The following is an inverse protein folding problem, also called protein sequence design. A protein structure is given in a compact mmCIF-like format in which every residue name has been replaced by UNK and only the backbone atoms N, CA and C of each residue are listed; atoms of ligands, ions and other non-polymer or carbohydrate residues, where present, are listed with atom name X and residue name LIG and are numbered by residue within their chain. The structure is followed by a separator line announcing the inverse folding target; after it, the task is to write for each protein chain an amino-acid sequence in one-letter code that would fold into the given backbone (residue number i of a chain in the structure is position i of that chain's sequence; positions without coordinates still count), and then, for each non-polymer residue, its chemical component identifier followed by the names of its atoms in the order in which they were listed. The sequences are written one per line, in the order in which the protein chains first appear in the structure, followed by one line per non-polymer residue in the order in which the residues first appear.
data_IF_783329949658
#
_entry.id   IF_783329949658
#
_cell.length_a   1.000
_cell.length_b   1.000
_cell.length_c   1.000
_cell.angle_alpha   90.00
_cell.angle_beta   90.00
_cell.angle_gamma   90.00
#
_symmetry.space_group_name_H-M   'P 1'
#
loop_
_entity.id
_entity.type
_entity.pdbx_description
1 polymer ?
#
# COMPACT_ATOMS: atom_id res chain seq x y z
N UNK A 1 35.82 -68.54 -14.63
CA UNK A 1 35.36 -67.55 -14.94
C UNK A 1 33.96 -66.97 -15.27
N UNK A 2 33.06 -66.78 -14.02
CA UNK A 2 31.73 -66.19 -13.45
C UNK A 2 32.24 -65.27 -11.70
N UNK A 3 31.44 -64.35 -12.02
CA UNK A 3 30.84 -63.18 -11.15
C UNK A 3 30.98 -63.76 -9.85
N UNK A 4 31.79 -62.88 -9.21
CA UNK A 4 31.15 -62.77 -7.60
C UNK A 4 30.85 -60.90 -7.79
N UNK A 5 30.06 -60.54 -7.25
CA UNK A 5 29.72 -58.86 -7.56
C UNK A 5 30.33 -58.48 -5.58
N UNK A 6 30.80 -57.06 -6.39
CA UNK A 6 31.49 -56.59 -5.24
C UNK A 6 30.19 -55.91 -4.60
N UNK A 7 30.05 -55.94 -3.20
CA UNK A 7 29.16 -55.43 -2.39
C UNK A 7 30.23 -53.90 -1.92
N UNK A 8 28.98 -52.73 -2.30
CA UNK A 8 29.22 -51.72 -2.47
C UNK A 8 28.19 -51.26 -1.45
N UNK A 9 28.54 -51.41 0.06
CA UNK A 9 27.52 -50.96 0.66
C UNK A 9 27.79 -49.51 0.74
N UNK A 10 26.24 -48.40 0.26
CA UNK A 10 26.21 -47.25 0.27
C UNK A 10 25.80 -46.66 1.76
N UNK A 11 26.39 -46.16 2.66
CA UNK A 11 26.30 -46.00 3.75
C UNK A 11 25.37 -44.30 3.82
N UNK A 12 24.34 -44.20 4.30
CA UNK A 12 23.29 -42.81 4.20
C UNK A 12 24.03 -41.86 4.84
N UNK A 13 24.26 -40.46 4.06
CA UNK A 13 24.73 -39.62 4.50
C UNK A 13 23.80 -38.80 5.05
N UNK A 14 24.35 -38.63 6.46
CA UNK A 14 23.71 -37.76 7.57
C UNK A 14 23.68 -36.75 6.60
N UNK A 15 22.29 -35.92 6.58
CA UNK A 15 21.82 -34.98 6.06
C UNK A 15 21.72 -34.14 7.69
N UNK A 16 23.06 -33.19 8.13
CA UNK A 16 23.21 -32.71 9.32
C UNK A 16 21.88 -31.61 8.86
N UNK A 17 21.24 -31.36 10.01
CA UNK A 17 20.31 -30.53 10.32
C UNK A 17 20.93 -29.42 10.28
N UNK A 18 20.88 -28.41 9.50
CA UNK A 18 20.46 -26.82 9.54
C UNK A 18 19.45 -26.29 10.10
N UNK A 19 19.19 -26.88 11.73
CA UNK A 19 18.50 -25.99 12.29
C UNK A 19 18.70 -24.26 12.20
N UNK A 20 17.41 -24.36 10.89
CA UNK A 20 17.65 -22.84 10.73
C UNK A 20 16.97 -21.67 12.03
N UNK A 21 17.84 -21.24 12.73
CA UNK A 21 17.75 -20.17 13.40
C UNK A 21 16.40 -19.25 12.53
N UNK A 22 15.05 -19.51 12.74
CA UNK A 22 13.94 -18.75 12.59
C UNK A 22 14.59 -17.30 12.51
N UNK A 23 14.81 -16.74 11.90
CA UNK A 23 15.27 -15.27 11.52
C UNK A 23 14.69 -14.44 12.63
N UNK A 24 15.09 -13.56 13.10
CA UNK A 24 14.33 -12.89 14.39
C UNK A 24 13.17 -11.54 13.28
N UNK A 25 13.01 -11.23 12.37
CA UNK A 25 11.93 -11.61 11.32
C UNK A 25 10.57 -11.94 11.37
N UNK A 26 10.83 -13.27 11.28
CA UNK A 26 10.18 -14.87 11.09
C UNK A 26 9.55 -14.54 12.57
N UNK A 27 9.81 -14.46 13.82
CA UNK A 27 9.20 -14.61 15.19
C UNK A 27 8.83 -13.32 15.12
N UNK A 28 9.64 -11.96 15.26
CA UNK A 28 8.59 -10.89 15.37
C UNK A 28 7.16 -11.03 14.66
N UNK A 29 7.18 -11.65 13.37
CA UNK A 29 6.03 -12.03 12.63
C UNK A 29 4.98 -13.01 13.36
N UNK A 30 5.57 -14.04 13.69
CA UNK A 30 4.64 -15.09 14.27
C UNK A 30 4.25 -15.08 15.81
N UNK A 31 5.08 -14.49 16.37
CA UNK A 31 4.54 -13.26 17.82
C UNK A 31 3.60 -12.30 17.75
N UNK A 32 3.78 -11.36 16.72
CA UNK A 32 2.98 -10.46 16.22
C UNK A 32 2.09 -10.47 15.56
N UNK A 33 1.65 -11.86 15.62
CA UNK A 33 0.23 -12.41 14.59
C UNK A 33 -0.16 -11.49 13.24
N UNK A 34 1.22 -10.87 12.73
CA UNK A 34 0.92 -9.31 11.58
C UNK A 34 0.51 -10.72 10.58
N UNK A 35 0.74 -11.98 10.08
CA UNK A 35 0.71 -12.63 8.88
C UNK A 35 -0.54 -13.69 9.33
N UNK A 36 -2.06 -13.44 9.04
CA UNK A 36 -2.72 -14.46 9.03
C UNK A 36 -2.54 -15.93 7.78
N UNK A 37 -2.07 -15.52 7.19
CA UNK A 37 -1.55 -17.07 5.96
C UNK A 37 0.16 -16.15 5.40
N UNK A 38 0.91 -17.79 4.62
CA UNK A 38 1.73 -17.47 4.03
C UNK A 38 2.15 -16.37 3.30
N UNK A 39 1.18 -16.14 2.67
CA UNK A 39 1.17 -15.42 1.43
C UNK A 39 1.31 -13.68 1.97
N UNK A 40 0.94 -13.67 3.23
CA UNK A 40 1.14 -12.33 4.02
C UNK A 40 2.49 -11.91 4.57
N UNK A 41 3.14 -13.54 5.11
CA UNK A 41 4.90 -12.79 5.29
C UNK A 41 5.35 -12.04 4.82
N UNK A 42 5.79 -12.29 3.35
CA UNK A 42 6.41 -11.09 2.91
C UNK A 42 5.92 -9.59 2.75
N UNK A 43 4.73 -9.63 2.45
CA UNK A 43 4.22 -8.08 2.81
C UNK A 43 4.41 -7.72 4.35
N UNK A 44 4.40 -8.75 5.24
CA UNK A 44 4.56 -8.11 7.06
C UNK A 44 6.45 -7.54 7.09
N UNK A 45 7.28 -8.43 6.30
CA UNK A 45 8.46 -8.75 6.01
C UNK A 45 8.95 -7.04 5.79
N UNK A 46 8.38 -6.44 4.40
CA UNK A 46 8.75 -5.03 3.92
C UNK A 46 7.88 -4.64 4.66
N UNK A 47 7.14 -4.33 5.25
CA UNK A 47 6.43 -3.37 6.05
C UNK A 47 7.03 -3.00 7.24
N UNK A 48 7.80 -3.95 7.84
CA UNK A 48 8.96 -3.71 9.11
C UNK A 48 10.19 -3.55 8.84
N UNK A 49 10.57 -4.01 7.91
CA UNK A 49 11.84 -3.15 7.54
C UNK A 49 11.49 -1.63 6.79
N UNK A 50 10.50 -1.69 6.25
CA UNK A 50 10.58 -0.14 5.78
C UNK A 50 10.55 0.76 7.45
N UNK A 51 9.41 0.13 8.33
CA UNK A 51 9.66 0.88 9.70
C UNK A 51 11.24 0.89 10.26
N UNK A 52 11.54 -0.14 10.11
CA UNK A 52 13.28 -0.09 10.65
C UNK A 52 14.18 1.06 10.28
N UNK A 53 14.08 0.63 9.03
CA UNK A 53 14.15 1.97 7.90
C UNK A 53 14.19 3.63 8.64
N UNK A 54 13.01 3.66 8.95
CA UNK A 54 12.37 5.12 8.98
C UNK A 54 12.75 5.31 10.35
N UNK A 55 13.32 4.46 11.17
CA UNK A 55 13.24 4.61 12.79
C UNK A 55 14.80 4.83 12.62
N UNK A 56 15.82 3.50 11.96
CA UNK A 56 17.21 3.69 12.10
C UNK A 56 17.66 5.52 11.19
N UNK A 57 16.86 6.28 10.82
CA UNK A 57 16.76 7.35 9.56
C UNK A 57 16.57 8.57 10.49
N UNK A 58 16.17 8.60 11.70
CA UNK A 58 15.79 9.73 12.48
C UNK A 58 14.75 10.17 12.33
N UNK A 59 13.52 9.87 11.41
CA UNK A 59 12.17 10.22 10.94
C UNK A 59 11.67 10.08 12.72
N UNK A 60 11.51 9.57 13.12
CA UNK A 60 10.48 9.18 14.18
C UNK A 60 11.21 9.09 15.56
N UNK A 61 10.32 9.63 16.33
CA UNK A 61 10.43 9.80 17.93
C UNK A 61 10.40 8.64 18.72
N UNK A 62 11.34 7.70 18.86
CA UNK A 62 11.18 6.62 19.60
C UNK A 62 11.21 7.00 20.99
N UNK A 63 9.53 6.53 21.22
CA UNK A 63 9.09 6.30 22.60
C UNK A 63 8.44 5.42 22.85
N UNK A 64 8.50 4.86 24.60
CA UNK A 64 8.36 4.25 25.60
C UNK A 64 7.08 3.11 24.59
N UNK A 65 5.80 4.30 23.92
CA UNK A 65 4.43 3.69 23.40
C UNK A 65 4.74 3.49 21.78
N UNK A 66 5.00 2.24 21.41
CA UNK A 66 5.11 1.58 20.18
C UNK A 66 3.41 2.92 19.09
N UNK A 67 2.54 2.66 20.08
CA UNK A 67 1.03 3.09 19.14
C UNK A 67 0.95 4.52 19.20
N UNK A 68 1.40 5.20 20.15
CA UNK A 68 1.35 6.82 20.22
C UNK A 68 2.43 7.27 19.03
N UNK A 69 3.81 6.57 19.00
CA UNK A 69 4.46 6.83 18.03
C UNK A 69 4.26 6.62 16.66
N UNK A 70 3.49 5.47 15.96
CA UNK A 70 2.92 5.23 15.12
C UNK A 70 1.91 6.26 14.73
N UNK A 71 0.64 6.18 15.30
CA UNK A 71 -0.27 7.14 15.47
C UNK A 71 0.17 8.41 15.09
N UNK A 72 1.31 8.98 15.49
CA UNK A 72 2.03 10.68 15.39
C UNK A 72 2.54 10.37 14.32
N UNK A 73 3.25 9.22 13.92
CA UNK A 73 3.75 9.60 12.46
C UNK A 73 2.51 9.62 11.38
N UNK A 74 1.80 8.62 11.18
CA UNK A 74 0.17 8.20 10.71
C UNK A 74 -0.48 9.88 10.47
N UNK A 75 -0.51 10.83 11.75
CA UNK A 75 -0.88 12.26 11.56
C UNK A 75 0.06 12.96 11.12
N UNK A 76 1.55 13.23 11.23
CA UNK A 76 2.38 13.81 10.55
C UNK A 76 2.25 13.30 8.77
N UNK A 77 2.54 12.32 8.00
CA UNK A 77 1.83 12.03 7.01
C UNK A 77 0.82 12.02 5.79
N UNK A 78 -0.74 12.08 7.15
CA UNK A 78 -2.14 12.78 6.98
C UNK A 78 -1.74 14.62 6.82
N UNK A 79 -0.56 15.30 7.36
CA UNK A 79 -0.50 16.91 6.99
C UNK A 79 0.04 17.33 6.32
N UNK A 80 1.28 15.98 5.53
CA UNK A 80 2.09 16.07 4.03
C UNK A 80 1.04 15.77 3.18
N UNK A 81 0.12 14.92 3.00
CA UNK A 81 -0.64 14.44 1.93
C UNK A 81 -1.63 15.56 1.48
N UNK A 82 -2.40 16.18 3.00
CA UNK A 82 -3.47 16.54 3.17
C UNK A 82 -3.00 18.26 2.22
N UNK A 83 -1.85 18.82 2.81
CA UNK A 83 -1.45 20.17 2.58
C UNK A 83 -0.96 20.05 0.99
N UNK A 84 -0.24 18.71 -0.12
CA UNK A 84 -0.15 18.41 -1.03
C UNK A 84 -1.25 18.23 -2.15
N UNK A 85 -2.29 17.98 -1.71
CA UNK A 85 -3.97 17.66 -2.20
C UNK A 85 -4.51 18.89 -1.85
N UNK A 86 -4.59 19.59 -0.87
CA UNK A 86 -4.92 21.00 -1.27
C UNK A 86 -4.35 21.61 -1.99
N UNK A 87 -3.20 21.94 -2.17
CA UNK A 87 -2.15 22.68 -3.29
C UNK A 87 -2.84 22.37 -4.71
N UNK A 88 -3.41 20.98 -4.83
CA UNK A 88 -3.72 20.03 -6.33
C UNK A 88 -4.94 20.99 -6.29
N UNK A 89 -5.91 20.37 -5.37
CA UNK A 89 -7.57 21.34 -5.13
C UNK A 89 -7.58 22.57 -5.46
N UNK A 90 -7.15 23.60 -4.79
CA UNK A 90 -6.99 24.86 -5.14
C UNK A 90 -6.39 25.69 -6.06
N UNK A 91 -5.46 24.71 -6.82
CA UNK A 91 -5.25 25.22 -8.41
C UNK A 91 -6.25 25.92 -9.15
N UNK A 92 -6.37 26.96 -9.20
CA UNK A 92 -7.08 27.95 -9.96
C UNK A 92 -8.02 26.86 -11.86
N UNK A 93 -7.22 26.40 -12.14
CA UNK A 93 -7.74 25.46 -13.32
C UNK A 93 -8.31 24.60 -13.04
N UNK A 94 -7.88 23.93 -11.96
CA UNK A 94 -8.67 22.74 -11.73
C UNK A 94 -9.92 23.09 -10.75
N UNK A 95 -9.81 23.96 -10.13
CA UNK A 95 -11.18 24.10 -9.45
C UNK A 95 -12.49 25.49 -11.10
N UNK A 96 -11.68 25.81 -11.58
CA UNK A 96 -12.54 25.94 -13.03
C UNK A 96 -13.47 24.85 -13.53
N UNK A 97 -12.36 23.64 -13.97
CA UNK A 97 -12.87 22.74 -14.49
C UNK A 97 -14.22 21.98 -13.95
N UNK A 98 -13.67 21.82 -12.31
CA UNK A 98 -14.18 21.14 -11.38
C UNK A 98 -15.48 21.96 -11.02
N UNK A 99 -15.52 23.18 -10.69
CA UNK A 99 -17.04 24.43 -10.38
C UNK A 99 -17.88 23.77 -12.53
N UNK A 100 -16.99 23.54 -13.20
CA UNK A 100 -17.82 23.46 -14.06
C UNK A 100 -19.02 21.99 -14.12
N UNK A 101 -17.99 20.96 -13.93
CA UNK A 101 -18.57 19.54 -13.83
C UNK A 101 -18.98 19.52 -12.69
N UNK A 102 -19.08 19.88 -11.19
CA UNK A 102 -19.75 20.16 -9.95
C UNK A 102 -20.96 20.63 -10.52
N UNK A 103 -21.22 21.75 -11.18
CA UNK A 103 -22.49 22.40 -11.40
C UNK A 103 -23.22 21.32 -12.53
N UNK A 104 -22.58 20.74 -13.80
CA UNK A 104 -23.24 19.83 -14.55
C UNK A 104 -24.02 18.49 -13.70
N UNK A 105 -23.00 18.16 -12.80
CA UNK A 105 -23.32 17.00 -12.07
C UNK A 105 -24.92 17.24 -11.55
N UNK A 106 -25.10 18.26 -10.71
CA UNK A 106 -25.90 19.05 -10.06
C UNK A 106 -26.87 19.09 -10.76
N UNK A 107 -26.80 19.88 -11.74
CA UNK A 107 -28.32 19.72 -12.91
C UNK A 107 -28.52 18.73 -13.10
N UNK A 108 -27.84 17.35 -13.66
CA UNK A 108 -28.52 16.09 -13.74
C UNK A 108 -28.86 15.57 -12.55
N UNK A 109 -28.60 15.48 -11.29
CA UNK A 109 -29.16 15.11 -10.00
C UNK A 109 -30.34 15.99 -9.73
N UNK A 110 -30.08 16.73 -10.10
CA UNK A 110 -31.76 17.73 -9.63
C UNK A 110 -32.47 17.51 -10.55
N UNK A 111 -32.70 16.97 -11.79
CA UNK A 111 -33.34 17.07 -12.84
C UNK A 111 -33.93 15.61 -12.96
N UNK A 112 -35.16 15.28 -12.84
CA UNK A 112 -35.72 13.92 -13.26
C UNK A 112 -36.09 13.93 -14.86
N UNK A 113 -34.72 13.06 -15.27
CA UNK A 113 -34.49 12.92 -16.55
C UNK A 113 -35.40 11.65 -17.21
N UNK A 114 -36.13 11.50 -17.69
CA UNK A 114 -37.30 10.75 -18.23
C UNK A 114 -37.88 10.94 -19.55
N UNK A 115 -38.34 9.68 -19.88
CA UNK A 115 -38.61 10.21 -21.77
C UNK A 115 -38.78 11.35 -22.17
N UNK A 116 -39.66 12.57 -22.02
CA UNK A 116 -39.90 13.55 -21.72
C UNK A 116 -38.63 14.69 -21.68
N UNK A 117 -37.64 14.58 -20.93
CA UNK A 117 -36.48 15.28 -21.04
C UNK A 117 -35.24 14.83 -21.09
N UNK A 118 -34.49 15.55 -21.93
CA UNK A 118 -33.18 14.83 -22.34
C UNK A 118 -32.22 16.12 -22.06
N UNK A 119 -31.01 15.84 -21.63
CA UNK A 119 -30.29 16.93 -21.05
C UNK A 119 -28.61 16.21 -22.21
N UNK A 120 -28.56 17.29 -23.13
CA UNK A 120 -27.18 17.33 -24.33
C UNK A 120 -26.47 18.56 -23.91
N UNK A 121 -24.82 17.60 -23.33
CA UNK A 121 -24.06 19.02 -23.32
C UNK A 121 -22.97 18.51 -24.28
N UNK A 122 -22.58 20.06 -24.74
CA UNK A 122 -21.76 20.38 -25.50
C UNK A 122 -20.30 21.05 -24.64
N UNK A 123 -19.45 20.66 -24.91
CA UNK A 123 -17.69 20.82 -24.02
C UNK A 123 -17.17 21.62 -25.49
N UNK A 124 -16.91 23.34 -25.10
CA UNK A 124 -16.97 24.05 -25.86
C UNK A 124 -16.28 25.59 -25.10
N UNK A 125 -15.29 25.88 -25.43
CA UNK A 125 -14.49 27.14 -24.59
C UNK A 125 -15.48 28.60 -24.78
N UNK A 126 -15.41 29.23 -24.38
CA UNK A 126 -16.02 30.99 -24.59
C UNK A 126 -15.27 31.37 -25.83
N UNK A 127 -13.79 31.01 -25.51
CA UNK A 127 -13.86 32.22 -26.86
C UNK A 127 -13.85 31.19 -28.27
N UNK A 128 -13.87 30.01 -28.49
CA UNK A 128 -14.83 29.42 -29.45
C UNK A 128 -16.06 29.46 -29.84
N UNK A 129 -16.35 30.05 -29.06
CA UNK A 129 -17.99 30.62 -28.95
C UNK A 129 -18.29 32.06 -29.64
N UNK A 130 -17.90 32.85 -29.22
CA UNK A 130 -17.57 34.31 -29.68
C UNK A 130 -16.99 34.57 -30.68
#
# INVERSE_FOLDING_TARGET
MAEQEQKTQVQPSQVKEAKEEKGLLDQIIEEGRMARDESQKEWAKDLIGEFVKQVMEGTMVVSKNVELMINSRIGQLDRLISSQLNEVMHHPEFQKLEGSWRGLNYLVNQSETGDHLKIRVMSVSKKDLL
#
